data_IF_750162780664
#
_entry.id   IF_750162780664
#
_cell.length_a   1.000
_cell.length_b   1.000
_cell.length_c   1.000
_cell.angle_alpha   90.00
_cell.angle_beta   90.00
_cell.angle_gamma   90.00
#
_symmetry.space_group_name_H-M   'P 1'
#
loop_
_entity.id
_entity.type
_entity.pdbx_description
1 polymer ?
#
# COMPACT_ATOMS: atom_id res chain seq x y z
N UNK A 1 -19.78 -16.98 -13.63
CA UNK A 1 -17.72 -16.54 -13.97
C UNK A 1 -16.96 -16.93 -12.59
N UNK A 2 -15.65 -16.99 -12.91
CA UNK A 2 -14.96 -17.23 -11.87
C UNK A 2 -13.77 -16.25 -12.08
N UNK A 3 -13.91 -15.43 -11.70
CA UNK A 3 -12.66 -14.13 -11.75
C UNK A 3 -11.47 -14.46 -10.78
N UNK A 4 -10.02 -14.30 -11.19
CA UNK A 4 -9.14 -13.87 -10.61
C UNK A 4 -8.49 -12.90 -9.40
N UNK A 5 -9.40 -11.64 -9.55
CA UNK A 5 -9.22 -10.87 -8.58
C UNK A 5 -10.73 -10.06 -8.86
N UNK A 6 -11.34 -9.37 -7.74
CA UNK A 6 -12.26 -8.81 -7.48
C UNK A 6 -12.19 -7.26 -6.88
N UNK A 7 -12.36 -6.48 -7.69
CA UNK A 7 -12.30 -4.87 -7.44
C UNK A 7 -13.80 -4.35 -6.85
N UNK A 8 -13.71 -3.73 -6.11
CA UNK A 8 -14.61 -3.21 -4.99
C UNK A 8 -14.72 -1.48 -5.16
N UNK A 9 -15.08 -0.75 -6.25
CA UNK A 9 -15.35 0.76 -6.50
C UNK A 9 -14.73 1.14 -4.72
N UNK A 10 -15.98 1.27 -4.43
CA UNK A 10 -15.65 1.64 -3.05
C UNK A 10 -16.71 0.87 -1.83
N UNK A 11 -16.04 0.38 -0.62
CA UNK A 11 -16.77 -0.37 0.51
C UNK A 11 -17.39 0.79 1.21
N UNK A 12 -18.63 0.95 1.55
CA UNK A 12 -19.41 2.14 2.16
C UNK A 12 -20.46 1.05 3.10
N UNK A 13 -21.25 -0.39 2.85
CA UNK A 13 -21.83 -0.56 3.94
C UNK A 13 -21.78 -2.25 3.81
N UNK A 14 -22.62 -3.04 3.64
CA UNK A 14 -22.92 -4.63 3.64
C UNK A 14 -21.84 -5.51 2.99
N UNK A 15 -21.50 -4.81 2.00
CA UNK A 15 -20.47 -5.37 0.68
C UNK A 15 -19.32 -5.99 1.13
N UNK A 16 -18.88 -5.55 2.56
CA UNK A 16 -17.20 -5.12 3.19
C UNK A 16 -17.66 -6.91 3.56
N UNK A 17 -18.24 -7.71 3.94
CA UNK A 17 -18.61 -9.17 4.34
C UNK A 17 -18.25 -10.17 3.44
N UNK A 18 -18.81 -9.53 2.17
CA UNK A 18 -18.73 -10.20 0.52
C UNK A 18 -17.14 -10.06 0.40
N UNK A 19 -16.60 -8.69 0.51
CA UNK A 19 -15.32 -8.62 0.09
C UNK A 19 -14.36 -8.98 0.98
N UNK A 20 -14.34 -9.14 2.01
CA UNK A 20 -13.33 -9.78 2.92
C UNK A 20 -13.50 -11.50 2.92
N UNK A 21 -14.45 -11.91 2.31
CA UNK A 21 -14.43 -13.33 2.26
C UNK A 21 -13.86 -13.60 0.63
N UNK A 22 -14.22 -13.16 -0.17
CA UNK A 22 -13.57 -13.38 -0.95
C UNK A 22 -11.98 -13.18 -1.16
N UNK A 23 -11.39 -12.24 -0.45
CA UNK A 23 -10.01 -11.79 -0.42
C UNK A 23 -9.61 -13.17 0.31
N UNK A 24 -10.34 -13.71 1.62
CA UNK A 24 -10.13 -14.83 2.07
C UNK A 24 -9.62 -16.38 1.33
N UNK A 25 -10.54 -16.49 0.22
CA UNK A 25 -11.33 -17.60 -0.62
C UNK A 25 -10.42 -17.65 -1.59
N UNK A 26 -9.17 -16.90 -2.24
CA UNK A 26 -8.52 -17.36 -2.97
C UNK A 26 -8.22 -16.33 -4.51
N UNK A 27 -9.12 -15.16 -3.99
CA UNK A 27 -9.13 -14.17 -4.97
C UNK A 27 -7.85 -13.26 -4.76
N UNK A 28 -6.64 -13.65 -4.68
CA UNK A 28 -5.69 -13.21 -4.09
C UNK A 28 -5.38 -11.81 -4.87
N UNK A 29 -4.99 -10.54 -4.52
CA UNK A 29 -4.89 -9.37 -5.75
C UNK A 29 -6.06 -8.52 -5.69
N UNK A 30 -7.05 -9.27 -4.91
CA UNK A 30 -8.30 -8.05 -5.08
C UNK A 30 -8.34 -6.75 -4.18
N UNK A 31 -9.10 -5.64 -4.28
CA UNK A 31 -8.65 -4.29 -4.25
C UNK A 31 -9.86 -3.71 -3.69
N UNK A 32 -10.32 -2.66 -2.88
CA UNK A 32 -11.29 -2.15 -2.41
C UNK A 32 -10.73 -0.95 -1.95
N UNK A 33 -11.41 0.43 -2.15
CA UNK A 33 -11.44 1.59 -1.88
C UNK A 33 -12.35 1.91 -0.59
N UNK A 34 -11.54 2.70 0.49
CA UNK A 34 -12.22 2.99 1.73
C UNK A 34 -12.16 4.26 1.96
N UNK A 35 -12.96 5.09 2.24
CA UNK A 35 -12.95 6.52 2.90
C UNK A 35 -12.01 6.37 4.22
N UNK A 36 -11.12 6.89 4.45
CA UNK A 36 -10.39 6.87 5.83
C UNK A 36 -8.96 7.73 5.69
N UNK A 37 -8.52 8.42 6.57
CA UNK A 37 -7.86 9.57 7.09
C UNK A 37 -6.16 9.07 7.28
N UNK A 38 -6.41 7.56 7.52
CA UNK A 38 -5.14 7.03 8.16
C UNK A 38 -5.21 5.32 7.45
N UNK A 39 -4.40 4.47 7.79
CA UNK A 39 -4.65 3.29 7.50
C UNK A 39 -5.25 2.47 8.83
N UNK A 40 -5.09 3.18 9.98
CA UNK A 40 -5.13 2.41 10.94
C UNK A 40 -7.01 2.70 11.37
N UNK A 41 -7.35 4.10 10.74
CA UNK A 41 -8.99 4.11 10.79
C UNK A 41 -9.82 3.70 9.71
N UNK A 42 -8.47 2.88 8.53
CA UNK A 42 -9.18 2.40 7.98
C UNK A 42 -9.68 1.04 8.36
N UNK A 43 -8.87 0.29 8.85
CA UNK A 43 -9.14 -0.87 9.55
C UNK A 43 -10.39 -1.30 10.96
N UNK A 44 -10.46 0.36 11.05
CA UNK A 44 -11.62 0.59 12.22
C UNK A 44 -12.58 0.47 11.41
N UNK A 45 -12.47 1.69 10.25
CA UNK A 45 -13.73 1.72 9.28
C UNK A 45 -14.33 0.16 8.85
N UNK A 46 -13.40 -0.75 7.84
CA UNK A 46 -13.79 -1.80 8.03
C UNK A 46 -14.40 -2.65 9.43
N UNK A 47 -14.14 -2.77 10.45
CA UNK A 47 -14.80 -3.26 11.86
C UNK A 47 -15.70 -2.64 12.04
N UNK A 48 -16.00 -1.26 11.75
CA UNK A 48 -17.82 -0.98 12.08
C UNK A 48 -18.36 -1.23 11.22
N UNK A 49 -17.87 -1.16 9.70
CA UNK A 49 -18.84 -1.34 8.39
C UNK A 49 -19.35 -2.81 8.79
N UNK A 50 -18.45 -3.93 8.74
CA UNK A 50 -18.71 -5.18 9.13
C UNK A 50 -19.83 -5.34 10.34
N UNK A 51 -19.82 -4.90 11.35
CA UNK A 51 -20.58 -4.61 12.62
C UNK A 51 -22.03 -4.18 12.09
N UNK A 52 -22.63 -3.53 11.26
CA UNK A 52 -23.62 -2.97 10.82
C UNK A 52 -23.95 -3.45 9.96
N UNK A 53 -23.14 -4.48 8.84
CA UNK A 53 -23.92 -5.38 7.73
C UNK A 53 -24.06 -6.55 8.89
N UNK A 54 -24.12 -6.51 10.02
CA UNK A 54 -24.86 -7.57 11.06
C UNK A 54 -24.06 -8.88 10.79
N UNK A 55 -22.33 -8.93 11.22
CA UNK A 55 -21.68 -9.40 11.45
C UNK A 55 -21.58 -10.52 12.44
N UNK A 56 -22.03 -11.54 12.68
CA UNK A 56 -22.64 -12.33 13.75
C UNK A 56 -21.18 -13.23 14.51
N UNK A 57 -20.29 -12.65 14.49
CA UNK A 57 -19.04 -13.44 15.24
C UNK A 57 -18.62 -12.62 16.27
N UNK A 58 -17.49 -13.21 16.86
CA UNK A 58 -16.88 -11.77 17.90
C UNK A 58 -15.56 -11.18 17.22
N UNK A 59 -15.52 -10.04 17.91
CA UNK A 59 -14.90 -8.87 17.73
C UNK A 59 -13.20 -9.69 17.25
N UNK A 60 -13.02 -10.30 18.03
CA UNK A 60 -11.55 -11.36 17.74
C UNK A 60 -11.51 -12.08 16.57
N UNK A 61 -12.60 -12.51 16.25
CA UNK A 61 -13.24 -13.54 15.01
C UNK A 61 -13.33 -12.39 13.68
N UNK A 62 -13.25 -11.58 13.81
CA UNK A 62 -13.84 -9.99 13.18
C UNK A 62 -12.41 -9.48 12.77
N UNK A 63 -11.79 -9.28 13.42
CA UNK A 63 -10.59 -8.92 13.54
C UNK A 63 -9.31 -9.96 12.47
N UNK A 64 -9.39 -11.18 12.98
CA UNK A 64 -8.71 -12.15 12.00
C UNK A 64 -8.98 -12.22 10.60
N UNK A 65 -10.56 -11.87 10.51
CA UNK A 65 -11.08 -11.93 9.00
C UNK A 65 -10.57 -10.87 8.04
N UNK A 66 -10.51 -9.64 8.69
CA UNK A 66 -10.02 -8.47 8.41
C UNK A 66 -8.17 -8.93 8.04
N UNK A 67 -7.25 -9.24 9.03
CA UNK A 67 -6.04 -9.43 8.81
C UNK A 67 -5.80 -10.11 8.12
N UNK A 68 -6.55 -11.15 8.08
CA UNK A 68 -5.95 -12.42 6.93
C UNK A 68 -6.23 -11.88 5.22
N UNK A 69 -7.60 -11.11 5.16
CA UNK A 69 -7.83 -10.51 3.89
C UNK A 69 -7.21 -9.78 3.55
N UNK A 70 -6.76 -8.69 3.77
CA UNK A 70 -5.51 -7.37 3.64
C UNK A 70 -4.28 -7.27 3.96
N UNK A 71 -3.83 -7.47 3.14
CA UNK A 71 -2.38 -7.34 2.90
C UNK A 71 -1.40 -6.35 3.29
N UNK A 72 -1.86 -5.10 2.32
CA UNK A 72 -1.33 -4.10 2.07
C UNK A 72 -2.11 -2.78 2.24
N UNK A 73 -2.11 -1.66 2.68
CA UNK A 73 -3.03 -0.13 2.85
C UNK A 73 -2.16 0.78 2.46
N UNK A 74 -2.86 1.40 1.24
CA UNK A 74 -2.49 2.80 0.60
C UNK A 74 -3.25 3.45 1.15
N UNK A 75 -2.51 4.32 1.34
CA UNK A 75 -2.80 5.73 1.92
C UNK A 75 -2.68 6.98 0.47
N UNK A 76 -3.85 7.21 -0.03
CA UNK A 76 -4.05 8.51 -0.78
C UNK A 76 -4.44 9.35 -0.38
N UNK A 77 -3.66 10.56 -0.24
CA UNK A 77 -4.21 12.25 0.39
C UNK A 77 -4.02 13.16 -1.00
N UNK A 78 -5.02 14.12 -0.61
CA UNK A 78 -4.84 15.42 -1.29
C UNK A 78 -3.64 16.57 -0.58
N UNK A 79 -2.67 16.94 -1.09
CA UNK A 79 -1.85 17.93 -1.11
C UNK A 79 -2.34 19.32 -0.44
N UNK A 80 -1.66 20.23 0.12
CA UNK A 80 -2.36 21.40 0.40
C UNK A 80 -2.09 22.37 -1.56
N UNK A 81 -0.84 21.68 -2.04
CA UNK A 81 -1.19 22.52 -3.60
C UNK A 81 -2.44 21.73 -4.45
N UNK A 82 -3.23 20.68 -4.13
CA UNK A 82 -4.47 20.11 -4.93
C UNK A 82 -3.72 18.92 -5.27
N UNK A 83 -2.60 18.51 -5.31
CA UNK A 83 -2.23 17.22 -6.13
C UNK A 83 -2.70 16.42 -5.40
N UNK A 84 -2.99 15.20 -5.84
CA UNK A 84 -3.06 13.48 -4.91
C UNK A 84 -1.81 13.11 -5.19
N UNK A 85 -1.81 12.68 -4.28
CA UNK A 85 -0.31 12.01 -3.81
C UNK A 85 -0.79 10.29 -2.37
N UNK A 86 0.14 9.28 -2.86
CA UNK A 86 0.36 8.12 -2.29
C UNK A 86 0.78 8.98 -1.22
N UNK A 87 0.55 9.00 0.31
CA UNK A 87 1.04 9.05 1.66
C UNK A 87 1.87 8.37 2.29
N UNK A 88 1.15 6.98 2.52
CA UNK A 88 1.89 6.10 2.54
C UNK A 88 1.67 4.48 2.76
N UNK A 89 2.59 3.55 2.65
CA UNK A 89 2.24 2.07 2.39
C UNK A 89 2.27 1.49 3.46
N UNK A 90 1.06 0.89 4.14
CA UNK A 90 1.49 0.02 5.14
C UNK A 90 1.02 -1.21 5.09
N UNK A 91 1.92 -2.77 5.52
CA UNK A 91 1.24 -3.75 5.48
C UNK A 91 0.88 -4.04 6.79
N UNK A 92 -0.22 -4.95 6.85
CA UNK A 92 -0.94 -5.83 7.62
C UNK A 92 -0.05 -6.99 8.29
N UNK A 93 0.60 -7.20 9.49
CA UNK A 93 1.24 -7.98 9.19
C UNK A 93 0.36 -9.58 10.22
N UNK A 94 -0.73 -9.17 10.81
CA UNK A 94 -1.89 -10.08 11.04
C UNK A 94 -2.10 -9.85 12.42
N UNK A 95 -2.29 -10.18 13.47
CA UNK A 95 -2.63 -10.16 15.02
C UNK A 95 -1.75 -10.61 15.91
N UNK A 96 -1.65 -9.02 16.72
CA UNK A 96 -1.08 -9.10 18.09
C UNK A 96 -2.15 -9.10 19.26
N UNK A 97 -2.26 -9.32 20.00
CA UNK A 97 -3.43 -8.88 21.55
C UNK A 97 -4.80 -8.87 20.81
N UNK A 98 -5.14 -9.26 20.30
CA UNK A 98 -6.15 -9.09 19.84
C UNK A 98 -6.43 -7.47 18.44
N UNK A 99 -5.07 -7.14 18.66
CA UNK A 99 -5.31 -5.95 17.78
C UNK A 99 -4.30 -6.37 16.28
N UNK A 100 -5.04 -5.76 15.10
CA UNK A 100 -4.48 -5.74 13.83
C UNK A 100 -3.30 -4.98 13.92
N UNK A 101 -2.26 -5.62 14.13
CA UNK A 101 -0.69 -5.11 13.66
C UNK A 101 -0.49 -4.66 12.69
N UNK A 102 -0.02 -3.71 12.51
CA UNK A 102 0.51 -2.99 10.71
C UNK A 102 1.60 -2.41 10.90
N UNK A 103 3.03 -2.36 9.73
CA UNK A 103 4.23 -1.84 9.77
C UNK A 103 3.97 -1.15 8.53
N UNK A 104 4.80 0.11 8.73
CA UNK A 104 4.28 1.34 7.53
C UNK A 104 6.02 0.63 6.69
N UNK A 105 6.02 0.87 5.03
CA UNK A 105 7.07 0.26 4.47
C UNK A 105 7.82 1.45 3.76
N UNK A 106 6.52 2.45 3.46
CA UNK A 106 6.89 3.67 2.83
C UNK A 106 5.61 4.80 3.14
N UNK A 107 6.70 5.88 3.29
CA UNK A 107 6.23 7.16 3.50
C UNK A 107 6.58 8.59 2.28
N UNK A 108 5.11 9.18 2.10
CA UNK A 108 5.58 10.44 1.59
C UNK A 108 6.42 11.60 2.18
N UNK A 109 7.50 12.04 2.01
CA UNK A 109 8.14 13.22 3.21
C UNK A 109 9.17 13.90 1.64
N UNK A 110 7.70 14.73 1.68
CA UNK A 110 8.16 16.37 0.27
C UNK A 110 9.86 16.70 0.57
N UNK A 111 10.58 17.16 -0.23
CA UNK A 111 11.41 18.00 0.26
C UNK A 111 11.86 18.89 -0.91
N UNK A 112 11.94 20.20 0.13
CA UNK A 112 12.06 21.39 -0.47
C UNK A 112 13.57 21.39 -1.04
N UNK A 113 13.77 22.29 -2.20
CA UNK A 113 14.46 22.20 -2.86
C UNK A 113 15.40 23.90 -2.05
N UNK A 114 16.84 24.06 -2.20
CA UNK A 114 17.20 25.13 -2.34
C UNK A 114 16.87 26.61 -3.13
N UNK A 115 15.59 26.54 -4.17
CA UNK A 115 15.59 27.13 -4.56
C UNK A 115 13.87 27.59 -4.31
N UNK A 116 13.38 26.97 -3.01
CA UNK A 116 12.19 26.80 -2.98
C UNK A 116 11.04 26.00 -3.22
N UNK A 117 11.28 25.30 -4.24
CA UNK A 117 10.15 24.33 -4.91
C UNK A 117 10.29 22.95 -4.00
N UNK A 118 9.17 22.55 -4.19
CA UNK A 118 8.50 21.37 -3.33
C UNK A 118 8.98 19.62 -4.21
N UNK A 119 9.80 18.63 -4.14
CA UNK A 119 10.16 17.87 -4.51
C UNK A 119 9.06 16.50 -4.26
N UNK A 120 8.33 15.90 -4.80
CA UNK A 120 7.83 14.80 -4.49
C UNK A 120 8.89 13.47 -3.95
N UNK A 121 8.92 13.34 -3.07
CA UNK A 121 9.81 11.65 -2.22
C UNK A 121 9.08 11.17 -1.52
N UNK A 122 9.57 9.77 -1.69
CA UNK A 122 8.89 9.03 -0.82
C UNK A 122 10.16 8.18 -0.03
N UNK A 123 10.01 7.93 0.93
CA UNK A 123 11.17 7.13 1.82
C UNK A 123 10.72 5.97 2.02
N UNK A 124 11.78 4.88 2.08
CA UNK A 124 11.85 3.46 2.42
C UNK A 124 12.07 3.43 3.69
N UNK A 125 10.95 2.65 4.78
CA UNK A 125 11.54 2.79 5.98
C UNK A 125 12.94 1.27 6.28
N UNK A 126 12.99 1.10 5.17
CA UNK A 126 14.02 0.11 5.54
C UNK A 126 13.11 -0.95 5.75
N UNK A 127 12.17 -1.53 6.18
CA UNK A 127 11.07 -2.74 6.81
C UNK A 127 11.10 -3.58 5.11
N UNK A 128 11.31 -4.54 5.57
CA UNK A 128 11.06 -5.82 4.46
C UNK A 128 9.56 -6.41 4.61
N UNK A 129 8.28 -6.05 3.91
CA UNK A 129 7.78 -6.88 3.47
C UNK A 129 7.56 -8.06 4.32
N UNK A 130 6.59 -8.86 5.19
CA UNK A 130 6.37 -10.05 5.44
C UNK A 130 5.25 -10.86 4.92
N UNK A 131 4.47 -10.53 3.98
CA UNK A 131 3.71 -11.11 3.79
C UNK A 131 3.92 -12.58 2.24
N UNK A 132 3.64 -13.27 2.88
CA UNK A 132 3.86 -14.94 2.13
C UNK A 132 3.70 -14.45 0.77
N UNK A 133 3.20 -14.24 0.04
CA UNK A 133 2.44 -13.71 -0.90
C UNK A 133 3.57 -12.53 -1.94
N UNK A 134 4.05 -11.80 -1.16
CA UNK A 134 5.14 -10.70 -2.13
C UNK A 134 7.10 -11.15 -1.87
N UNK A 135 6.80 -12.93 -0.83
CA UNK A 135 7.99 -13.02 -0.54
C UNK A 135 7.85 -14.09 -2.20
N UNK A 136 7.22 -14.97 -2.43
CA UNK A 136 7.09 -16.07 -3.78
C UNK A 136 7.11 -15.17 -4.75
N UNK A 137 6.25 -13.93 -4.81
CA UNK A 137 6.76 -13.33 -5.89
C UNK A 137 7.91 -12.61 -6.59
N UNK A 138 9.21 -12.07 -5.11
CA UNK A 138 10.46 -11.71 -5.54
C UNK A 138 10.84 -13.21 -5.62
N UNK A 139 10.65 -14.05 -5.40
CA UNK A 139 11.98 -15.61 -5.92
C UNK A 139 11.27 -16.27 -6.79
N UNK A 140 9.94 -15.94 -7.57
CA UNK A 140 9.48 -15.63 -8.67
C UNK A 140 10.36 -15.36 -10.03
N UNK A 141 10.61 -13.92 -9.46
CA UNK A 141 11.52 -13.03 -10.61
C UNK A 141 12.75 -13.19 -10.35
N UNK A 142 13.72 -13.97 -9.99
CA UNK A 142 14.98 -14.23 -9.92
C UNK A 142 15.31 -13.25 -8.72
N UNK A 143 14.62 -13.44 -7.29
CA UNK A 143 14.88 -12.34 -5.97
C UNK A 143 16.15 -12.57 -5.45
N UNK A 144 17.21 -11.47 -6.59
CA UNK A 144 18.22 -10.68 -5.76
C UNK A 144 18.01 -9.87 -4.73
N UNK A 145 18.45 -9.85 -3.71
CA UNK A 145 18.58 -9.24 -2.33
C UNK A 145 17.67 -7.29 -2.88
N UNK A 146 17.34 -6.74 -2.55
CA UNK A 146 16.76 -5.89 -2.42
C UNK A 146 18.04 -4.74 -2.54
N UNK A 147 18.58 -4.38 -3.26
CA UNK A 147 19.69 -3.26 -3.31
C UNK A 147 18.72 -2.25 -2.77
N UNK A 148 19.61 -1.94 -1.81
CA UNK A 148 18.95 -0.47 -0.98
C UNK A 148 18.83 0.27 -2.10
N UNK A 149 18.19 1.10 -1.63
CA UNK A 149 17.42 2.65 -2.52
C UNK A 149 17.33 2.27 -4.32
N UNK A 150 16.75 0.94 -4.80
CA UNK A 150 15.62 1.64 -5.89
C UNK A 150 15.01 2.50 -6.29
N UNK A 151 14.34 3.29 -5.47
CA UNK A 151 13.85 4.75 -5.30
C UNK A 151 14.48 5.83 -5.56
N UNK A 152 15.81 5.50 -5.26
CA UNK A 152 16.49 6.67 -5.02
C UNK A 152 16.38 7.42 -6.45
N UNK A 153 15.95 8.28 -6.58
CA UNK A 153 15.80 9.62 -7.86
C UNK A 153 15.54 8.86 -8.78
N UNK A 154 14.00 8.64 -8.94
CA UNK A 154 13.48 8.67 -10.59
C UNK A 154 13.21 10.33 -10.97
N UNK A 155 13.77 11.16 -10.97
CA UNK A 155 13.43 12.22 -11.31
C UNK A 155 13.12 12.33 -12.81
N UNK A 156 12.08 12.23 -13.18
CA UNK A 156 11.26 13.11 -14.32
C UNK A 156 11.70 14.07 -15.29
N UNK A 157 13.21 13.83 -15.43
CA UNK A 157 14.30 15.30 -16.30
C UNK A 157 13.21 15.70 -17.91
N UNK A 158 12.64 16.46 -17.36
CA UNK A 158 12.20 17.17 -18.92
C UNK A 158 13.74 17.53 -19.51
N UNK A 159 13.88 17.59 -20.82
CA UNK A 159 14.72 17.11 -21.82
C UNK A 159 15.63 18.88 -22.08
N UNK A 160 16.65 18.89 -22.16
CA UNK A 160 17.06 19.81 -22.63
C UNK A 160 19.04 20.12 -23.26
N UNK A 161 18.53 19.36 -24.53
CA UNK A 161 19.76 20.00 -25.62
C UNK A 161 21.35 19.45 -25.30
N UNK A 162 22.02 18.80 -25.78
CA UNK A 162 23.29 19.39 -26.57
C UNK A 162 24.51 19.26 -26.34
N UNK A 163 25.78 18.42 -26.88
CA UNK A 163 26.99 19.04 -26.67
C UNK A 163 27.92 17.61 -27.08
N UNK A 164 28.68 17.40 -28.07
CA UNK A 164 29.29 16.74 -28.46
C UNK A 164 30.67 17.51 -27.80
N UNK A 165 31.66 16.58 -27.20
CA UNK A 165 32.73 16.37 -27.25
C UNK A 165 33.27 15.34 -27.13
N UNK A 166 34.67 14.45 -27.90
CA UNK A 166 35.31 13.56 -27.66
C UNK A 166 36.33 13.71 -27.07
N UNK A 167 36.82 12.21 -26.45
CA UNK A 167 38.33 12.61 -25.92
C UNK A 167 38.75 10.93 -25.40
N UNK A 168 39.31 10.63 -26.29
CA UNK A 168 39.87 8.81 -26.29
C UNK A 168 41.11 9.42 -25.40
N UNK A 169 41.46 8.50 -24.37
CA UNK A 169 43.20 8.18 -23.86
C UNK A 169 43.61 7.48 -22.42
N UNK A 170 43.65 6.53 -22.43
CA UNK A 170 44.82 5.74 -22.10
C UNK A 170 43.95 4.80 -20.68
#
# INVERSE_FOLDING_TARGET
>A
MRPDRIIVGEVRGGEVLEMLQAMNTGHDGSMGTVHASSPRECLYRLEMLAGFAGFQGTESSLRRQIANAVDFIVQIGRLSNGRRRILSITEVTGLSDNIIATQELYRYEPVMTAEGDELDSWVSLGIHPHSPKLVRFRQALGGGEPRGNAFGNAGFGGGGNGGFGGGFNV
#
